data_IF_080696335741
#
_entry.id   IF_080696335741
#
_cell.length_a   1.000
_cell.length_b   1.000
_cell.length_c   1.000
_cell.angle_alpha   90.00
_cell.angle_beta   90.00
_cell.angle_gamma   90.00
#
_symmetry.space_group_name_H-M   'P 1'
#
loop_
_entity.id
_entity.type
_entity.pdbx_description
1 polymer ?
#
# COMPACT_ATOMS: atom_id res chain seq x y z
N UNK A 1 -16.56 -39.11 3.24
CA UNK A 1 -16.34 -38.02 2.04
C UNK A 1 -16.22 -36.98 2.54
N UNK A 2 -14.35 -36.86 2.16
CA UNK A 2 -13.46 -35.55 3.17
C UNK A 2 -13.51 -34.50 2.05
N UNK A 3 -14.73 -33.37 2.26
CA UNK A 3 -14.44 -32.10 1.45
C UNK A 3 -13.06 -31.57 1.96
N UNK A 4 -12.01 -31.73 0.55
CA UNK A 4 -11.05 -31.64 1.16
C UNK A 4 -10.92 -30.04 1.10
N UNK A 5 -10.50 -29.05 2.12
CA UNK A 5 -10.62 -27.86 1.89
C UNK A 5 -9.52 -27.31 1.16
N UNK A 6 -9.90 -27.16 -0.19
CA UNK A 6 -8.96 -26.31 -1.10
C UNK A 6 -8.86 -25.31 -0.97
N UNK A 7 -8.01 -24.34 0.52
CA UNK A 7 -7.74 -23.08 0.59
C UNK A 7 -6.50 -23.03 -0.39
N UNK A 8 -6.63 -22.12 -1.39
CA UNK A 8 -5.67 -22.10 -2.88
C UNK A 8 -4.77 -21.32 -1.36
N UNK A 9 -3.57 -22.22 -1.76
CA UNK A 9 -2.19 -21.89 -1.28
C UNK A 9 -1.43 -21.36 -2.54
N UNK A 10 -2.23 -19.89 -2.78
CA UNK A 10 -1.37 -18.77 -3.96
C UNK A 10 -0.11 -18.34 -3.10
N UNK A 11 0.99 -18.57 -3.47
CA UNK A 11 1.86 -18.00 -3.13
C UNK A 11 1.19 -16.06 -2.46
N UNK A 12 1.81 -16.38 -1.34
CA UNK A 12 2.02 -14.25 -0.95
C UNK A 12 2.93 -13.54 -0.61
N UNK A 13 2.91 -12.89 -1.24
CA UNK A 13 4.35 -12.20 -1.09
C UNK A 13 4.28 -11.22 -0.15
N UNK A 14 5.43 -11.29 0.72
CA UNK A 14 5.45 -10.54 2.12
C UNK A 14 6.40 -9.36 2.34
N UNK A 15 7.01 -9.46 1.35
CA UNK A 15 8.09 -8.38 1.34
C UNK A 15 8.72 -7.67 0.24
N UNK A 16 8.77 -8.43 -1.18
CA UNK A 16 8.95 -8.23 -2.56
C UNK A 16 8.48 -9.07 -3.41
N UNK A 17 7.68 -8.02 -4.22
CA UNK A 17 7.11 -8.94 -5.70
C UNK A 17 8.21 -8.35 -6.78
N UNK A 18 8.88 -8.93 -7.77
CA UNK A 18 8.95 -8.12 -9.12
C UNK A 18 7.80 -7.95 -9.97
N UNK A 19 8.01 -7.04 -10.88
CA UNK A 19 7.31 -6.33 -12.52
C UNK A 19 6.26 -7.38 -12.69
N UNK A 20 7.10 -8.09 -13.31
CA UNK A 20 6.58 -9.69 -14.19
C UNK A 20 5.33 -10.69 -13.00
N UNK A 21 5.91 -10.40 -11.65
CA UNK A 21 5.19 -11.19 -11.06
C UNK A 21 3.73 -10.49 -10.41
N UNK A 22 4.23 -9.17 -10.25
CA UNK A 22 2.98 -8.53 -10.43
C UNK A 22 1.84 -8.23 -11.41
N UNK A 23 2.14 -8.70 -12.52
CA UNK A 23 1.67 -8.75 -13.69
C UNK A 23 0.98 -9.66 -14.01
N UNK A 24 0.99 -10.88 -13.60
CA UNK A 24 0.82 -12.42 -13.25
C UNK A 24 -0.13 -12.29 -12.46
N UNK A 25 -0.32 -11.66 -11.67
CA UNK A 25 -1.76 -11.58 -10.85
C UNK A 25 -2.67 -10.64 -10.63
N UNK A 26 -2.13 -9.61 -11.79
CA UNK A 26 -2.94 -7.66 -11.55
C UNK A 26 -4.43 -8.04 -11.84
N UNK A 27 -4.93 -9.29 -12.06
CA UNK A 27 -6.64 -9.33 -12.39
C UNK A 27 -6.87 -9.73 -11.22
N UNK A 28 -6.54 -10.22 -10.20
CA UNK A 28 -6.43 -11.22 -8.97
C UNK A 28 -7.81 -10.66 -8.24
N UNK A 29 -8.54 -11.14 -8.05
CA UNK A 29 -9.88 -10.17 -7.16
C UNK A 29 -9.48 -9.61 -5.72
N UNK A 30 -8.45 -10.36 -5.11
CA UNK A 30 -8.14 -10.06 -3.98
C UNK A 30 -6.61 -9.59 -3.80
N UNK A 31 -6.62 -8.98 -5.19
CA UNK A 31 -5.13 -7.84 -4.95
C UNK A 31 -5.64 -6.60 -4.52
N UNK A 32 -4.78 -5.65 -3.73
CA UNK A 32 -4.50 -4.02 -3.75
C UNK A 32 -3.66 -3.61 -4.09
N UNK A 33 -3.25 -2.88 -5.45
CA UNK A 33 -1.63 -1.93 -5.48
C UNK A 33 -1.95 -0.59 -4.92
N UNK A 34 -0.97 -0.10 -4.34
CA UNK A 34 -1.22 1.11 -3.75
C UNK A 34 0.44 1.80 -4.76
N UNK A 35 -0.16 3.09 -5.19
CA UNK A 35 0.63 3.94 -5.83
C UNK A 35 1.41 5.13 -4.30
N UNK A 36 1.72 4.70 -3.78
CA UNK A 36 2.78 5.43 -2.86
C UNK A 36 4.13 6.54 -3.18
N UNK A 37 3.75 6.43 -4.58
CA UNK A 37 4.43 7.94 -5.36
C UNK A 37 4.64 9.41 -4.41
N UNK A 38 5.86 9.88 -4.20
CA UNK A 38 5.33 11.01 -2.93
C UNK A 38 6.46 11.98 -3.99
N UNK A 39 6.35 13.56 -3.87
CA UNK A 39 7.42 14.35 -3.97
C UNK A 39 7.23 15.02 -2.80
N UNK A 40 8.75 15.90 -2.52
CA UNK A 40 9.11 16.04 -1.43
C UNK A 40 8.63 17.51 -1.22
N UNK A 41 8.94 17.98 -2.60
CA UNK A 41 9.14 19.67 -2.82
C UNK A 41 7.48 20.00 -3.51
N UNK A 42 6.70 19.40 -3.48
CA UNK A 42 5.28 19.62 -4.22
C UNK A 42 4.27 18.24 -4.16
N UNK A 43 3.01 18.51 -2.70
CA UNK A 43 2.66 17.74 -2.57
C UNK A 43 1.34 17.56 -3.73
N UNK A 44 1.17 18.52 -4.43
CA UNK A 44 -0.01 18.17 -5.83
C UNK A 44 0.44 17.38 -6.61
N UNK A 45 2.05 17.25 -7.04
CA UNK A 45 2.61 16.91 -8.18
C UNK A 45 2.02 14.97 -7.75
N UNK A 46 2.03 14.46 -6.69
CA UNK A 46 2.23 13.02 -6.51
C UNK A 46 0.53 12.93 -7.02
N UNK A 47 -0.16 13.79 -6.56
CA UNK A 47 -1.62 13.13 -7.35
C UNK A 47 -1.83 13.56 -8.55
N UNK A 48 -1.04 14.77 -9.20
CA UNK A 48 -0.78 14.75 -10.64
C UNK A 48 0.25 13.24 -11.13
N UNK A 49 0.66 13.46 -10.81
CA UNK A 49 1.40 11.66 -11.69
C UNK A 49 0.53 10.68 -11.52
N UNK A 50 -0.38 10.51 -10.66
CA UNK A 50 -1.10 9.49 -10.27
C UNK A 50 -2.18 9.76 -11.56
N UNK A 51 -2.75 10.82 -11.81
CA UNK A 51 -3.47 11.10 -13.04
C UNK A 51 -3.21 10.93 -14.27
N UNK A 52 -1.92 10.99 -14.57
CA UNK A 52 -1.07 11.02 -15.89
C UNK A 52 -0.83 9.23 -15.95
N UNK A 53 -0.62 8.92 -15.33
CA UNK A 53 -0.60 7.30 -15.36
C UNK A 53 0.33 6.36 -14.03
N UNK A 54 -0.79 5.15 -13.93
CA UNK A 54 -0.13 4.27 -12.87
C UNK A 54 -0.49 3.15 -13.33
N UNK A 55 0.66 1.89 -12.34
CA UNK A 55 -0.28 0.56 -12.28
C UNK A 55 -1.49 0.35 -12.38
N UNK A 56 -2.21 -0.76 -13.75
CA UNK A 56 -3.60 -0.91 -13.77
C UNK A 56 -4.28 -1.28 -12.12
N UNK A 57 -5.52 -0.94 -12.34
CA UNK A 57 -6.09 -0.79 -10.87
C UNK A 57 -5.38 -0.49 -9.80
N UNK A 58 -4.35 0.59 -9.44
CA UNK A 58 -3.96 1.18 -8.17
C UNK A 58 -4.56 2.20 -7.55
N UNK A 59 -4.27 2.59 -6.48
CA UNK A 59 -5.28 3.26 -5.50
C UNK A 59 -4.57 4.33 -5.42
N UNK A 60 -4.35 5.16 -4.52
CA UNK A 60 -3.30 6.67 -4.52
C UNK A 60 -3.34 6.47 -2.83
N UNK A 61 -2.05 6.24 -2.55
CA UNK A 61 -1.39 6.02 -0.90
C UNK A 61 -0.81 7.36 -1.13
N UNK A 62 -1.65 8.43 -0.74
CA UNK A 62 -0.80 9.90 -0.38
C UNK A 62 -0.19 10.18 0.72
N UNK A 63 0.91 10.13 0.76
CA UNK A 63 1.51 10.20 2.39
C UNK A 63 1.00 11.11 3.90
N UNK A 64 0.82 12.17 2.84
CA UNK A 64 -0.03 13.46 3.62
C UNK A 64 -1.65 13.21 4.48
N UNK A 65 -2.26 12.89 3.32
CA UNK A 65 -3.31 12.13 3.64
C UNK A 65 -3.54 11.08 4.42
N UNK A 66 -3.08 9.66 3.75
CA UNK A 66 -3.31 8.43 4.94
C UNK A 66 -2.27 7.91 5.35
N UNK A 67 -1.05 9.12 5.35
CA UNK A 67 0.28 8.08 6.02
C UNK A 67 0.72 8.66 7.08
N UNK A 68 0.18 9.91 7.21
CA UNK A 68 0.51 11.23 8.19
C UNK A 68 -0.54 11.02 9.23
N UNK A 69 -0.40 11.39 10.91
CA UNK A 69 -1.10 12.06 11.34
C UNK A 69 -0.92 13.36 11.50
N UNK A 70 -1.66 14.37 12.70
CA UNK A 70 -1.62 15.84 13.15
C UNK A 70 -0.32 16.01 13.75
N UNK A 71 0.89 16.86 13.24
CA UNK A 71 1.45 17.61 13.30
C UNK A 71 0.92 18.77 14.83
N UNK A 72 1.21 17.86 15.74
CA UNK A 72 1.61 19.15 17.10
C UNK A 72 3.04 19.79 16.98
N UNK A 73 3.08 21.07 17.31
CA UNK A 73 4.27 21.73 17.16
C UNK A 73 5.02 21.89 18.62
N UNK A 74 6.29 21.80 18.64
CA UNK A 74 6.92 20.69 19.79
C UNK A 74 7.02 19.59 20.37
N UNK A 75 6.06 18.96 19.87
CA UNK A 75 5.93 17.50 20.35
C UNK A 75 5.95 16.26 19.22
N UNK A 76 5.59 16.60 18.12
CA UNK A 76 5.54 15.64 16.89
C UNK A 76 6.90 15.83 15.43
N UNK A 77 7.18 15.05 14.78
CA UNK A 77 7.91 15.25 14.09
C UNK A 77 6.80 15.84 12.65
N UNK A 78 7.57 15.77 11.35
CA UNK A 78 6.60 16.50 10.44
C UNK A 78 5.67 15.47 9.90
N UNK A 79 6.06 14.20 10.17
CA UNK A 79 4.88 13.17 9.60
C UNK A 79 4.81 12.33 10.75
N UNK A 80 4.03 12.25 11.78
CA UNK A 80 3.96 11.43 12.75
C UNK A 80 3.32 10.64 12.18
N UNK A 81 3.04 9.37 12.80
CA UNK A 81 1.70 8.37 12.65
C UNK A 81 0.34 8.47 13.05
N UNK A 82 0.01 8.27 12.08
CA UNK A 82 -1.90 8.60 12.41
C UNK A 82 -2.26 7.59 13.38
N UNK A 83 -3.12 7.87 14.00
CA UNK A 83 -3.98 7.12 15.23
C UNK A 83 -4.73 6.28 14.60
N UNK A 84 -4.69 4.83 15.30
CA UNK A 84 -4.93 4.03 14.66
C UNK A 84 -6.26 4.05 14.06
N UNK A 85 -7.46 4.78 14.75
CA UNK A 85 -9.12 4.51 14.04
C UNK A 85 -8.45 5.42 13.07
N UNK A 86 -7.93 6.29 12.48
CA UNK A 86 -7.86 7.39 11.10
C UNK A 86 -6.83 6.20 9.97
N UNK A 87 -6.11 5.55 10.24
CA UNK A 87 -5.74 4.73 9.37
C UNK A 87 -6.73 2.91 9.82
N UNK A 88 -7.46 3.01 10.31
CA UNK A 88 -8.18 1.86 9.59
C UNK A 88 -8.96 2.42 8.62
N UNK A 89 -9.69 3.34 8.75
CA UNK A 89 -10.63 4.41 8.28
C UNK A 89 -9.99 4.40 6.86
N UNK A 90 -8.90 4.74 6.68
CA UNK A 90 -7.85 4.50 5.56
C UNK A 90 -7.84 3.39 4.75
N UNK A 91 -7.54 1.91 5.49
CA UNK A 91 -7.55 0.87 5.35
C UNK A 91 -8.41 0.33 4.48
N UNK A 92 -9.79 0.65 5.20
CA UNK A 92 -11.01 0.35 4.83
C UNK A 92 -11.34 1.31 3.56
N UNK A 93 -11.05 2.37 3.54
CA UNK A 93 -11.42 3.23 2.02
C UNK A 93 -10.29 2.29 0.72
N UNK A 94 -9.08 1.62 1.11
CA UNK A 94 -8.72 1.47 0.48
C UNK A 94 -9.20 -0.15 0.09
N UNK A 95 -10.39 -0.29 0.15
CA UNK A 95 -10.95 -2.02 0.43
C UNK A 95 -10.05 -3.07 0.96
N UNK A 96 -8.92 -2.79 1.80
CA UNK A 96 -8.38 -3.89 2.08
C UNK A 96 -9.03 -5.15 3.17
N UNK A 97 -8.52 -5.86 3.41
CA UNK A 97 -9.09 -6.54 4.23
C UNK A 97 -7.89 -7.90 4.72
N UNK A 98 -8.15 -8.94 5.80
CA UNK A 98 -7.22 -9.75 6.22
C UNK A 98 -6.63 -10.73 4.80
N UNK A 99 -7.85 -10.67 3.85
CA UNK A 99 -7.26 -11.96 3.04
C UNK A 99 -6.53 -11.07 1.44
N UNK A 100 -6.54 -9.77 1.50
CA UNK A 100 -6.16 -9.19 0.83
C UNK A 100 -4.88 -9.07 0.25
N UNK A 101 -3.76 -9.35 -0.96
CA UNK A 101 -2.70 -9.37 -1.44
C UNK A 101 -2.59 -7.90 -1.12
N UNK A 102 -1.49 -6.94 -0.66
CA UNK A 102 -1.48 -5.89 -1.03
C UNK A 102 -0.07 -5.92 -1.88
N UNK A 103 0.72 -4.94 -2.58
CA UNK A 103 1.69 -4.54 -3.48
C UNK A 103 1.47 -2.98 -3.16
N UNK A 104 2.80 -2.26 -2.98
CA UNK A 104 3.03 -1.09 -3.01
C UNK A 104 4.15 -0.81 -3.88
N UNK A 105 4.11 0.67 -4.35
CA UNK A 105 5.24 0.96 -5.05
C UNK A 105 5.39 2.52 -4.89
N UNK A 106 6.66 2.50 -4.85
CA UNK A 106 7.14 4.43 -5.31
C UNK A 106 7.76 4.59 -6.68
N UNK A 107 7.83 5.91 -6.73
CA UNK A 107 9.40 5.92 -7.73
C UNK A 107 10.63 6.10 -7.54
N UNK A 108 11.13 5.65 -5.95
CA UNK A 108 12.57 5.80 -5.44
C UNK A 108 12.68 4.38 -5.45
N UNK A 109 12.46 3.15 -5.82
CA UNK A 109 12.77 1.87 -6.08
C UNK A 109 12.34 1.28 -4.82
N UNK A 110 10.80 1.52 -4.11
CA UNK A 110 9.91 0.93 -2.47
C UNK A 110 11.00 1.86 -0.81
N UNK A 111 11.60 2.62 -1.74
CA UNK A 111 12.66 3.05 -0.13
C UNK A 111 11.96 4.36 0.70
N UNK A 112 11.28 5.20 0.29
CA UNK A 112 10.57 6.08 0.75
C UNK A 112 9.56 5.87 1.20
N UNK A 113 7.94 6.37 0.48
CA UNK A 113 6.79 6.14 0.82
C UNK A 113 6.28 5.01 0.67
N UNK A 114 6.68 3.90 0.11
CA UNK A 114 6.25 2.57 0.07
C UNK A 114 6.67 1.84 0.73
N UNK A 115 8.22 1.84 1.71
CA UNK A 115 8.52 1.34 2.70
C UNK A 115 7.88 1.77 4.01
N UNK A 116 7.46 3.07 4.11
CA UNK A 116 6.56 3.53 5.35
C UNK A 116 5.43 2.87 5.42
N UNK A 117 4.36 2.71 4.27
CA UNK A 117 3.73 2.27 4.09
C UNK A 117 3.68 0.98 4.43
N UNK A 118 4.35 0.06 3.74
CA UNK A 118 4.55 -1.14 4.09
C UNK A 118 4.93 -2.00 5.82
N UNK A 119 5.60 -0.91 6.41
CA UNK A 119 5.62 -0.64 7.91
C UNK A 119 4.79 -0.66 8.29
N UNK A 120 3.94 0.57 7.95
CA UNK A 120 2.40 0.95 8.11
C UNK A 120 1.54 -0.01 8.58
N UNK A 121 1.02 -0.93 7.40
CA UNK A 121 -0.11 -2.28 7.43
C UNK A 121 0.67 -3.20 8.04
N UNK A 122 2.02 -3.64 7.78
CA UNK A 122 2.53 -4.47 9.11
C UNK A 122 2.17 -3.88 10.53
N UNK A 123 2.17 -3.05 10.75
CA UNK A 123 1.79 -2.85 12.40
C UNK A 123 0.06 -2.70 12.04
N UNK A 124 -0.64 -2.71 10.87
CA UNK A 124 -1.81 -2.54 11.31
C UNK A 124 -2.06 -4.24 11.30
N UNK A 125 -1.25 -5.04 11.38
CA UNK A 125 -1.66 -6.78 11.07
C UNK A 125 -1.82 -7.36 9.80
N UNK A 126 -1.55 -6.69 9.16
CA UNK A 126 -1.54 -7.11 7.27
C UNK A 126 -0.10 -8.56 7.14
N UNK A 127 -0.15 -9.37 6.67
CA UNK A 127 0.79 -10.30 6.78
C UNK A 127 1.48 -10.33 5.32
N UNK A 128 0.15 -10.67 4.09
CA UNK A 128 0.34 -10.15 2.69
C UNK A 128 0.75 -8.86 2.07
N UNK A 129 1.40 -8.36 2.49
CA UNK A 129 2.25 -7.12 2.24
C UNK A 129 3.85 -7.02 1.10
N UNK A 130 3.80 -6.73 0.40
CA UNK A 130 4.86 -6.66 -0.96
C UNK A 130 5.35 -5.43 -1.39
N UNK A 131 6.33 -5.16 -1.54
CA UNK A 131 6.84 -3.72 -2.51
C UNK A 131 7.05 -4.07 -3.51
N UNK A 132 7.09 -3.38 -4.14
CA UNK A 132 7.62 -3.73 -5.89
C UNK A 132 8.93 -3.67 -6.02
N UNK A 133 9.29 -4.22 -6.55
CA UNK A 133 11.17 -4.43 -6.61
C UNK A 133 11.67 -3.26 -7.95
N UNK A 134 12.51 -2.80 -7.73
CA UNK A 134 12.73 -1.35 -8.74
C UNK A 134 11.97 -0.49 -8.72
N UNK A 135 10.47 -0.42 -7.83
CA UNK A 135 9.03 0.64 -7.74
C UNK A 135 8.57 0.65 -9.30
N UNK A 136 7.70 1.99 -9.42
CA UNK A 136 7.64 2.25 -10.70
C UNK A 136 8.67 2.46 -11.96
N UNK A 137 9.72 2.49 -11.78
CA UNK A 137 10.12 2.53 -12.87
C UNK A 137 10.73 0.87 -13.60
N UNK A 138 10.90 0.02 -12.43
CA UNK A 138 10.75 -1.41 -13.11
C UNK A 138 9.74 -1.40 -13.36
N UNK A 139 7.96 -1.43 -13.70
CA UNK A 139 7.18 -1.45 -13.77
C UNK A 139 7.12 -0.79 -15.69
N UNK A 140 8.21 0.08 -15.57
CA UNK A 140 7.93 1.04 -17.22
C UNK A 140 9.06 0.19 -17.83
N UNK A 141 10.25 -0.20 -17.20
CA UNK A 141 10.95 -0.94 -17.90
C UNK A 141 10.62 -2.48 -18.47
N UNK A 142 9.86 -2.92 -17.75
CA UNK A 142 9.00 -4.23 -18.73
C UNK A 142 8.64 -4.24 -19.35
N UNK A 143 7.97 -2.49 -19.83
CA UNK A 143 6.90 -2.55 -20.78
C UNK A 143 5.44 -3.05 -20.75
N UNK A 144 5.44 -2.82 -18.99
CA UNK A 144 3.76 -3.22 -19.02
C UNK A 144 2.85 -2.11 -19.05
N UNK A 145 1.93 -2.26 -19.02
CA UNK A 145 0.95 -1.18 -19.05
C UNK A 145 0.26 -0.57 -18.24
N UNK A 146 0.22 1.15 -18.68
CA UNK A 146 -0.05 1.86 -17.53
C UNK A 146 -1.63 2.49 -17.65
N UNK A 147 -2.39 2.62 -16.33
CA UNK A 147 -3.97 3.33 -16.51
C UNK A 147 -3.89 4.64 -16.31
N UNK A 148 -4.65 5.50 -16.52
CA UNK A 148 -5.32 6.68 -16.07
C UNK A 148 -6.67 6.56 -15.50
N UNK A 149 -7.63 5.53 -15.21
CA UNK A 149 -8.63 5.10 -15.00
C UNK A 149 -8.51 5.06 -13.09
N UNK A 150 -9.62 6.56 -13.03
CA UNK A 150 -9.40 5.89 -11.27
C UNK A 150 -10.76 5.33 -11.06
N UNK A 151 -10.34 3.71 -10.56
CA UNK A 151 -11.05 2.78 -9.75
C UNK A 151 -12.88 3.06 -9.21
N UNK A 152 -13.72 3.23 -9.00
CA UNK A 152 -14.79 2.82 -7.98
C UNK A 152 -14.05 1.85 -6.51
N UNK A 153 -14.14 2.09 -5.52
CA UNK A 153 -13.77 1.26 -4.78
C UNK A 153 -14.80 0.95 -3.37
N UNK A 154 -14.78 -0.11 -3.44
CA UNK A 154 -16.02 -0.68 -2.04
C UNK A 154 -14.89 -0.81 -0.85
N UNK A 155 -15.37 0.35 0.05
CA UNK A 155 -15.16 0.15 1.28
C UNK A 155 -15.04 -1.39 2.21
N UNK A 156 -14.18 -1.81 2.61
CA UNK A 156 -14.24 -3.11 3.72
C UNK A 156 -14.47 -2.50 5.34
N UNK A 157 -14.85 -3.76 5.67
CA UNK A 157 -15.66 -3.59 7.36
C UNK A 157 -14.34 -4.08 8.45
N UNK A 158 -12.85 -4.21 7.45
CA UNK A 158 -12.09 -4.62 8.33
C UNK A 158 -11.57 -4.28 9.57
N UNK A 159 -10.89 -4.92 10.46
CA UNK A 159 -10.63 -4.25 11.56
C UNK A 159 -9.50 -5.14 11.95
N UNK A 160 -8.05 -4.00 12.10
CA UNK A 160 -7.02 -3.91 12.38
C UNK A 160 -6.36 -4.38 13.50
N UNK A 161 -5.71 -5.48 13.47
CA UNK A 161 -5.47 -6.39 15.05
C UNK A 161 -3.53 -5.56 15.31
N UNK A 162 -3.70 -4.42 15.56
CA UNK A 162 -2.49 -3.50 15.78
C UNK A 162 -1.34 -4.11 16.69
N UNK A 163 -0.07 -4.22 15.90
CA UNK A 163 1.29 -5.14 16.79
C UNK A 163 2.25 -3.45 16.99
N UNK A 164 1.60 -3.17 18.20
CA UNK A 164 2.77 -2.13 19.03
C UNK A 164 3.31 -2.87 19.24
N UNK A 165 4.20 -3.85 19.51
CA UNK A 165 5.30 -4.34 19.68
C UNK A 165 6.33 -3.97 18.44
N UNK A 166 5.94 -4.04 17.22
CA UNK A 166 6.27 -3.33 16.05
C UNK A 166 7.38 -2.07 16.65
N UNK A 167 6.62 -1.40 17.01
CA UNK A 167 7.48 0.32 17.33
C UNK A 167 7.90 0.39 18.96
N UNK A 168 9.08 1.18 19.12
CA UNK A 168 9.77 0.92 20.41
C UNK A 168 9.15 2.85 20.73
N UNK A 169 8.67 2.89 21.72
CA UNK A 169 8.25 4.15 22.69
C UNK A 169 9.30 4.69 23.06
N UNK A 170 9.68 5.53 22.63
CA UNK A 170 11.03 6.24 23.67
C UNK A 170 10.13 7.24 24.94
N UNK A 171 10.43 6.94 26.06
CA UNK A 171 10.15 7.74 27.17
C UNK A 171 10.05 9.24 26.81
#
# INVERSE_FOLDING_TARGET
MNESNSYDQRMRYKTLISATELESIINDSDLVVLDARFDIDSEPQAALNFLEGHIPGARQADVSQHMAGEIIPGVTGRRPLPVKSDFTETIRGWGIDQSTQVVIYDDMNGIMAASRLWTMLKWAGLDSVALLDGGYQAWLRAGLPIDAEIQDVVPTTYEPEFRDDLYIHLP
#
